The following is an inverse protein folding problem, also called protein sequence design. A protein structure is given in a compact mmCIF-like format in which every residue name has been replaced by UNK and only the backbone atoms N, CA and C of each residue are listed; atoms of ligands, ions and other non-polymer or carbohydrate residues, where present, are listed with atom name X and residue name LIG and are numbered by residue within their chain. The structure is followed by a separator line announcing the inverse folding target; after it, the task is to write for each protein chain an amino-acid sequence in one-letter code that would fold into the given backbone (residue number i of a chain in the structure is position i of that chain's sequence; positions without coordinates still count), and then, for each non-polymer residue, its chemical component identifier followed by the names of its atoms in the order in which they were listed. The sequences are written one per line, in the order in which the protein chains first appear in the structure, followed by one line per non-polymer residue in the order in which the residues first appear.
data_IF_757446590045
#
_entry.id   IF_757446590045
#
_cell.length_a   1.000
_cell.length_b   1.000
_cell.length_c   1.000
_cell.angle_alpha   90.00
_cell.angle_beta   90.00
_cell.angle_gamma   90.00
#
_symmetry.space_group_name_H-M   'P 1'
#
loop_
_entity.id
_entity.type
_entity.pdbx_description
1 polymer ?
#
# COMPACT_ATOMS: atom_id res chain seq x y z
N UNK A 1 22.87 -9.11 -3.06
CA UNK A 1 21.57 -8.51 -1.88
C UNK A 1 20.69 -9.53 -1.71
N UNK A 2 20.35 -9.62 -0.30
CA UNK A 2 19.98 -10.70 -0.53
C UNK A 2 18.46 -11.01 -1.02
N UNK A 3 17.48 -11.76 -1.90
CA UNK A 3 16.84 -11.79 -2.96
C UNK A 3 15.25 -11.89 -1.67
N UNK A 4 15.04 -12.27 -0.35
CA UNK A 4 13.81 -12.47 0.46
C UNK A 4 14.03 -11.34 1.71
N UNK A 5 13.10 -11.55 2.43
CA UNK A 5 12.72 -10.95 3.63
C UNK A 5 13.11 -12.17 4.58
N UNK A 6 13.40 -12.14 5.62
CA UNK A 6 14.01 -13.04 6.73
C UNK A 6 12.31 -13.17 7.54
N UNK A 7 11.81 -14.43 7.62
CA UNK A 7 10.76 -14.44 8.24
C UNK A 7 10.72 -14.39 9.84
N UNK A 8 9.60 -13.66 10.56
CA UNK A 8 9.45 -13.35 11.93
C UNK A 8 8.42 -13.96 12.56
N UNK A 9 8.12 -13.85 13.74
CA UNK A 9 7.07 -14.53 14.46
C UNK A 9 5.57 -13.47 13.93
N UNK A 10 5.62 -12.41 13.95
CA UNK A 10 4.72 -11.07 13.37
C UNK A 10 4.75 -11.11 11.54
N UNK A 11 5.64 -11.75 10.93
CA UNK A 11 5.28 -11.96 9.54
C UNK A 11 5.24 -13.19 9.04
N UNK A 12 4.76 -14.34 9.89
CA UNK A 12 4.61 -15.40 9.79
C UNK A 12 3.29 -15.90 9.95
N UNK A 13 2.40 -16.17 8.87
CA UNK A 13 1.00 -16.51 8.91
C UNK A 13 0.51 -18.11 9.72
N UNK A 14 -0.58 -17.92 10.96
CA UNK A 14 -0.96 -18.87 11.66
C UNK A 14 -1.39 -20.00 11.06
N UNK A 15 -2.26 -19.54 9.52
CA UNK A 15 -2.82 -19.92 8.80
C UNK A 15 -2.68 -20.29 7.47
N UNK A 16 -2.83 -21.04 6.44
CA UNK A 16 -2.69 -21.00 5.08
C UNK A 16 -0.81 -20.18 4.79
N UNK A 17 0.18 -21.25 5.43
CA UNK A 17 1.42 -20.73 5.70
C UNK A 17 1.98 -20.64 3.87
N UNK A 18 1.32 -21.58 3.20
CA UNK A 18 1.77 -21.73 1.56
C UNK A 18 1.75 -20.46 0.72
N UNK A 19 0.74 -19.78 1.52
CA UNK A 19 0.37 -18.22 1.02
C UNK A 19 1.66 -16.85 1.09
N UNK A 20 2.35 -17.54 2.02
CA UNK A 20 3.43 -16.20 2.25
C UNK A 20 4.11 -16.31 1.25
N UNK A 21 4.57 -15.20 0.81
CA UNK A 21 5.80 -14.93 0.03
C UNK A 21 6.27 -13.65 0.67
N UNK A 22 8.03 -13.97 1.23
CA UNK A 22 9.13 -13.33 1.46
C UNK A 22 10.01 -12.55 0.35
N UNK A 23 9.42 -13.05 -0.86
CA UNK A 23 10.88 -12.83 -2.12
C UNK A 23 10.42 -11.23 -2.38
N UNK A 24 11.14 -10.46 -2.21
CA UNK A 24 11.38 -8.70 -2.57
C UNK A 24 10.50 -8.29 -3.74
N UNK A 25 11.29 -8.94 -4.84
CA UNK A 25 9.75 -8.42 -5.88
C UNK A 25 8.55 -9.05 -5.92
N UNK A 26 7.71 -9.69 -5.44
CA UNK A 26 6.31 -10.23 -4.78
C UNK A 26 6.01 -9.03 -4.10
N UNK A 27 6.74 -8.90 -3.07
CA UNK A 27 6.72 -7.64 -2.12
C UNK A 27 6.71 -6.27 -2.41
N UNK A 28 7.55 -5.91 -3.28
CA UNK A 28 7.62 -4.44 -3.98
C UNK A 28 6.43 -4.51 -5.33
N UNK A 29 6.00 -5.45 -5.85
CA UNK A 29 5.25 -5.22 -6.60
C UNK A 29 3.97 -5.27 -6.13
N UNK A 30 3.73 -5.62 -4.98
CA UNK A 30 2.63 -5.08 -4.23
C UNK A 30 2.44 -3.91 -3.88
N UNK A 31 3.59 -3.75 -3.32
CA UNK A 31 3.51 -2.22 -2.98
C UNK A 31 3.63 -0.90 -3.88
N UNK A 32 4.36 -1.64 -4.63
CA UNK A 32 4.27 -0.28 -6.16
C UNK A 32 3.12 -0.01 -6.62
N UNK A 33 2.29 -1.07 -6.89
CA UNK A 33 0.34 -1.00 -7.33
C UNK A 33 -0.27 -0.97 -6.79
N UNK A 34 0.26 -0.83 -5.20
CA UNK A 34 -0.84 -0.06 -4.31
C UNK A 34 -1.05 1.04 -4.04
N UNK A 35 -2.44 1.76 -4.73
CA UNK A 35 -2.32 3.27 -4.39
C UNK A 35 -2.58 3.66 -2.58
N UNK A 36 -3.00 2.92 -2.09
CA UNK A 36 -3.55 3.06 -0.43
C UNK A 36 -3.04 2.42 0.18
N UNK A 37 -2.42 2.58 1.36
CA UNK A 37 -2.26 1.57 2.36
C UNK A 37 -2.73 1.96 3.44
N UNK A 38 -3.20 0.99 4.55
CA UNK A 38 -3.69 1.29 5.79
C UNK A 38 -2.66 1.13 7.13
N UNK A 39 -1.86 2.31 7.72
CA UNK A 39 -1.52 2.92 8.41
C UNK A 39 -1.79 2.22 9.89
N UNK A 40 -1.61 1.82 10.61
CA UNK A 40 -1.82 0.81 11.79
C UNK A 40 -0.63 1.62 13.04
N UNK A 41 -1.40 2.16 14.49
CA UNK A 41 -0.15 2.41 14.97
C UNK A 41 -1.06 2.98 16.52
N UNK A 42 -0.24 3.40 17.36
CA UNK A 42 -1.14 3.34 19.18
C UNK A 42 -0.93 4.81 19.13
N UNK A 43 -2.30 5.46 19.47
CA UNK A 43 -2.90 6.70 20.04
C UNK A 43 -3.13 6.97 21.22
N UNK A 44 -2.90 7.29 22.30
CA UNK A 44 -3.67 7.15 23.78
C UNK A 44 -3.71 5.93 24.10
N UNK A 45 -2.67 5.15 23.50
CA UNK A 45 -2.90 3.33 24.33
C UNK A 45 -3.93 2.90 23.43
N UNK A 46 -4.05 3.31 22.41
CA UNK A 46 -5.42 3.07 21.72
C UNK A 46 -5.33 2.31 19.98
N UNK A 47 -5.02 1.31 19.70
CA UNK A 47 -5.09 1.22 17.70
C UNK A 47 -5.79 2.19 17.17
N UNK A 48 -4.89 2.66 16.36
CA UNK A 48 -5.56 3.60 15.11
C UNK A 48 -4.89 3.18 13.63
N UNK A 49 -6.23 3.23 12.79
CA UNK A 49 -5.33 2.39 11.27
C UNK A 49 -6.41 4.08 10.79
N UNK A 50 -5.09 4.74 9.51
CA UNK A 50 -5.79 5.50 8.65
C UNK A 50 -5.27 4.91 7.71
N UNK A 51 -6.09 4.94 6.82
CA UNK A 51 -6.12 5.00 5.40
C UNK A 51 -4.96 5.77 4.53
N UNK A 52 -4.37 5.76 4.17
CA UNK A 52 -3.21 6.96 3.52
C UNK A 52 -2.44 6.29 2.10
N UNK A 53 -1.85 7.64 1.48
CA UNK A 53 -0.80 7.57 0.15
C UNK A 53 0.24 6.87 1.18
N UNK A 54 0.70 6.19 0.07
CA UNK A 54 2.51 5.44 0.65
C UNK A 54 2.85 5.82 -0.92
N UNK A 55 4.67 5.45 -0.49
CA UNK A 55 5.82 5.20 -1.84
C UNK A 55 6.67 4.72 -1.42
N UNK A 56 7.19 3.51 -2.21
CA UNK A 56 8.51 3.14 -1.74
C UNK A 56 9.81 3.28 -2.75
N UNK A 57 10.46 3.45 -2.20
CA UNK A 57 11.56 3.62 -3.13
C UNK A 57 13.01 3.15 -2.26
N UNK A 58 13.84 2.01 -2.88
CA UNK A 58 14.58 1.01 -2.84
C UNK A 58 14.34 0.45 -1.65
N UNK A 59 14.67 0.11 0.10
CA UNK A 59 13.71 -0.38 1.23
C UNK A 59 13.18 -0.23 2.02
N UNK A 60 12.52 1.50 1.56
CA UNK A 60 12.06 2.36 2.62
C UNK A 60 10.75 2.36 1.94
N UNK A 61 9.73 2.63 2.60
CA UNK A 61 8.50 3.10 2.46
C UNK A 61 7.93 4.35 3.13
N UNK A 62 7.60 5.05 2.16
CA UNK A 62 7.32 6.33 2.89
C UNK A 62 6.39 6.77 2.62
N UNK A 63 6.03 7.62 3.99
CA UNK A 63 4.40 7.98 4.34
C UNK A 63 4.35 9.28 4.67
N UNK A 64 2.94 10.02 4.09
CA UNK A 64 3.33 11.72 4.21
C UNK A 64 1.95 12.15 5.20
N UNK A 65 2.34 13.10 5.52
CA UNK A 65 0.60 14.02 5.95
C UNK A 65 1.32 14.95 6.75
N UNK A 66 0.16 16.00 7.09
CA UNK A 66 0.37 17.65 7.95
C UNK A 66 1.01 17.02 9.00
N UNK A 67 1.97 17.86 9.19
CA UNK A 67 2.75 17.98 10.62
C UNK A 67 1.89 17.86 11.96
N UNK A 68 0.35 18.82 11.69
CA UNK A 68 -0.41 18.07 12.36
C UNK A 68 -0.96 17.00 12.78
N UNK A 69 -1.19 15.98 12.18
CA UNK A 69 -1.81 14.37 11.79
C UNK A 69 -1.40 14.11 12.81
N UNK A 70 -2.50 12.85 13.29
CA UNK A 70 -1.78 12.21 14.71
C UNK A 70 -0.64 11.10 14.14
N UNK A 71 0.16 10.76 12.92
CA UNK A 71 0.75 9.89 13.15
C UNK A 71 2.10 10.82 12.98
N UNK A 72 1.99 12.05 12.47
CA UNK A 72 3.30 12.93 12.93
C UNK A 72 3.37 13.69 14.14
N UNK A 73 2.26 14.02 14.56
CA UNK A 73 2.39 13.85 16.50
C UNK A 73 2.94 13.07 17.15
N UNK A 74 2.37 12.01 16.47
CA UNK A 74 2.87 10.55 17.55
C UNK A 74 4.34 10.60 17.06
N UNK A 75 4.40 10.80 16.22
CA UNK A 75 6.42 10.06 15.92
C UNK A 75 7.07 11.25 16.40
N UNK A 76 6.46 12.58 16.45
CA UNK A 76 7.18 13.86 17.32
C UNK A 76 7.25 13.80 19.13
N UNK A 77 6.52 13.50 19.32
CA UNK A 77 6.36 13.20 20.65
C UNK A 77 7.10 11.78 21.34
N UNK A 78 7.36 10.88 20.54
CA UNK A 78 7.95 9.64 20.67
C UNK A 78 9.06 8.90 19.21
N UNK A 79 10.01 8.94 18.64
CA UNK A 79 10.22 8.39 17.44
C UNK A 79 11.09 7.62 18.25
N UNK A 80 11.24 6.76 17.51
CA UNK A 80 10.58 6.14 16.14
C UNK A 80 9.27 5.26 16.74
N UNK A 81 7.98 5.33 15.77
CA UNK A 81 6.69 5.35 16.32
C UNK A 81 6.57 3.66 15.21
N UNK A 82 6.59 3.33 16.42
CA UNK A 82 5.97 1.59 16.49
C UNK A 82 4.93 1.60 15.04
N UNK A 83 4.82 1.32 14.18
CA UNK A 83 3.26 0.82 13.30
C UNK A 83 3.57 -0.18 12.30
N UNK A 84 2.29 -0.69 12.22
CA UNK A 84 1.95 -1.64 11.07
C UNK A 84 1.54 -0.66 9.44
N UNK A 85 2.00 -1.07 8.64
CA UNK A 85 1.63 -0.77 7.38
C UNK A 85 1.26 -1.91 6.23
N UNK A 86 -0.21 -2.04 5.98
CA UNK A 86 -0.43 -2.73 5.04
C UNK A 86 -1.32 -2.34 3.59
N UNK A 87 -1.33 -2.94 2.70
CA UNK A 87 -1.63 -2.73 1.36
C UNK A 87 -2.75 -4.39 1.06
N UNK A 88 -3.57 -3.89 0.47
CA UNK A 88 -4.45 -5.43 -0.27
C UNK A 88 -4.79 -4.97 -1.49
N UNK A 89 -4.36 -5.68 -2.32
CA UNK A 89 -5.07 -5.81 -4.12
C UNK A 89 -6.51 -6.93 -3.59
N UNK A 90 -7.40 -6.93 -4.24
CA UNK A 90 -8.35 -7.81 -4.80
C UNK A 90 -8.43 -7.93 -5.97
N UNK A 91 -7.90 -9.08 -6.72
CA UNK A 91 -8.04 -9.25 -8.05
C UNK A 91 -9.00 -9.89 -8.64
N UNK A 92 -10.08 -10.91 -7.77
CA UNK A 92 -11.07 -11.37 -8.27
C UNK A 92 -11.99 -12.04 -6.76
N UNK A 93 -13.27 -12.00 -7.33
CA UNK A 93 -14.13 -13.02 -5.78
C UNK A 93 -14.35 -14.66 -6.60
N UNK A 94 -14.00 -15.24 -5.48
CA UNK A 94 -14.17 -16.21 -5.33
C UNK A 94 -15.32 -17.08 -5.22
N UNK A 95 -16.36 -17.23 -6.02
CA UNK A 95 -18.02 -18.38 -5.79
C UNK A 95 -18.10 -19.40 -5.72
N UNK A 96 -18.36 -20.08 -4.73
CA UNK A 96 -18.43 -21.77 -4.76
C UNK A 96 -19.93 -21.85 -4.59
N UNK A 97 -20.29 -23.49 -4.75
CA UNK A 97 -21.49 -24.22 -4.48
C UNK A 97 -21.63 -23.95 -3.08
N UNK A 98 -20.85 -24.22 -2.22
CA UNK A 98 -21.17 -24.28 -0.89
C UNK A 98 -20.47 -22.87 -0.36
N UNK A 99 -21.61 -22.02 0.68
CA UNK A 99 -21.12 -20.77 1.30
C UNK A 99 -19.93 -20.38 2.13
N UNK A 100 -19.50 -21.94 2.45
CA UNK A 100 -18.05 -22.05 3.20
C UNK A 100 -16.88 -21.94 2.48
N UNK A 101 -16.88 -22.41 1.13
CA UNK A 101 -15.73 -21.96 0.15
C UNK A 101 -15.65 -20.68 -0.45
N UNK A 102 -16.70 -19.82 -0.50
CA UNK A 102 -16.57 -18.85 -0.85
C UNK A 102 -15.18 -17.90 -0.66
N UNK A 103 -14.82 -17.03 -1.21
CA UNK A 103 -13.53 -16.27 -0.87
C UNK A 103 -13.18 -15.13 -2.37
N UNK A 104 -12.07 -14.91 -1.98
CA UNK A 104 -11.07 -14.04 -2.94
C UNK A 104 -9.64 -14.11 -3.76
N UNK A 105 -9.55 -13.75 -5.04
CA UNK A 105 -7.82 -13.90 -4.94
C UNK A 105 -7.61 -12.44 -4.67
N UNK A 106 -6.21 -12.49 -4.24
CA UNK A 106 -6.02 -11.27 -3.88
C UNK A 106 -4.55 -11.31 -3.24
N UNK A 107 -3.99 -9.98 -3.48
CA UNK A 107 -2.27 -10.15 -3.10
C UNK A 107 -2.08 -8.63 -1.98
N UNK A 108 -1.41 -9.27 -0.34
CA UNK A 108 -1.12 -7.97 0.81
C UNK A 108 0.02 -7.92 0.72
N UNK A 109 0.55 -7.27 1.27
CA UNK A 109 1.94 -7.06 1.86
C UNK A 109 1.78 -6.53 3.22
N UNK A 110 2.47 -6.85 4.42
CA UNK A 110 2.46 -6.07 5.66
C UNK A 110 3.81 -5.70 5.92
N UNK A 111 4.09 -4.69 6.73
CA UNK A 111 5.19 -4.14 6.69
C UNK A 111 4.88 -3.60 8.39
N UNK A 112 5.88 -4.50 8.88
CA UNK A 112 5.52 -3.98 10.49
C UNK A 112 7.32 -3.76 10.76
N UNK A 113 7.56 -2.54 11.26
CA UNK A 113 8.52 -1.86 12.28
C UNK A 113 8.21 -0.44 12.97
N UNK A 114 9.18 0.11 13.26
CA UNK A 114 9.47 1.54 13.46
C UNK A 114 9.82 2.95 12.38
N UNK A 115 8.86 3.76 12.38
CA UNK A 115 8.50 4.77 11.45
C UNK A 115 9.90 6.00 12.17
N UNK A 116 10.46 6.52 11.56
CA UNK A 116 11.07 7.25 11.68
C UNK A 116 10.64 8.69 10.72
N UNK A 117 10.69 9.99 11.70
CA UNK A 117 10.30 11.01 11.48
C UNK A 117 11.60 11.46 10.09
N UNK A 118 11.29 11.98 8.71
CA UNK A 118 12.46 12.28 7.98
C UNK A 118 12.29 13.58 8.35
N UNK A 119 13.89 14.17 8.71
CA UNK A 119 14.53 15.21 9.17
C UNK A 119 15.32 16.16 8.09
N UNK A 120 15.59 15.65 7.85
CA UNK A 120 16.45 16.05 5.95
C UNK A 120 15.99 16.45 4.87
N UNK A 121 15.69 17.48 4.51
CA UNK A 121 14.95 18.40 3.81
C UNK A 121 15.51 17.76 2.36
N UNK A 122 16.42 17.08 1.72
CA UNK A 122 16.46 16.65 0.93
C UNK A 122 15.54 14.97 0.54
N UNK A 123 16.33 14.37 1.29
CA UNK A 123 15.57 13.21 1.44
C UNK A 123 14.10 13.69 1.76
N UNK A 124 13.18 14.28 2.62
CA UNK A 124 11.91 15.14 2.61
C UNK A 124 11.61 15.05 0.81
N UNK A 125 12.31 16.20 0.33
CA UNK A 125 11.51 16.45 -1.04
C UNK A 125 12.07 14.93 -1.93
N UNK A 126 13.16 14.17 -1.87
CA UNK A 126 12.90 12.51 -2.63
C UNK A 126 11.40 11.79 -2.54
N UNK A 127 11.08 11.60 -0.87
CA UNK A 127 10.26 11.15 -0.42
C UNK A 127 8.60 11.71 -1.51
N UNK A 128 8.47 12.98 -1.33
CA UNK A 128 7.58 13.68 -1.59
C UNK A 128 7.67 13.71 -3.09
N UNK A 129 8.23 13.73 -3.72
CA UNK A 129 8.65 13.15 -5.40
C UNK A 129 8.46 11.89 -6.09
N UNK A 130 8.54 10.98 -5.20
CA UNK A 130 8.26 9.52 -4.90
C UNK A 130 7.20 9.23 -4.92
N UNK A 131 6.12 9.86 -3.81
CA UNK A 131 4.76 9.65 -3.57
C UNK A 131 3.77 10.58 -4.82
N UNK A 132 4.26 11.37 -5.44
CA UNK A 132 3.82 11.73 -6.95
C UNK A 132 4.01 11.26 -7.59
N UNK A 133 4.87 10.40 -8.34
CA UNK A 133 5.19 9.15 -9.06
C UNK A 133 4.70 7.89 -8.78
N UNK A 134 4.59 7.70 -7.49
CA UNK A 134 3.83 6.80 -7.62
C UNK A 134 2.07 6.64 -7.97
N UNK A 135 1.46 7.95 -7.30
CA UNK A 135 -0.06 8.27 -7.80
C UNK A 135 0.01 8.64 -9.47
N UNK A 136 0.99 8.86 -10.36
CA UNK A 136 1.11 9.19 -11.92
C UNK A 136 2.65 9.34 -11.90
N UNK A 137 3.17 8.31 -12.94
CA UNK A 137 4.28 7.92 -13.26
C UNK A 137 4.69 9.48 -13.81
N UNK A 138 6.07 10.14 -13.71
CA UNK A 138 6.04 11.39 -14.29
C UNK A 138 5.86 12.72 -13.85
N UNK A 139 4.56 12.65 -12.87
CA UNK A 139 4.04 13.85 -12.22
C UNK A 139 4.99 14.75 -11.53
N UNK A 140 5.84 14.03 -10.64
CA UNK A 140 6.75 14.91 -9.91
C UNK A 140 7.52 16.04 -10.61
N UNK A 141 8.39 15.67 -12.16
CA UNK A 141 8.84 16.52 -12.91
C UNK A 141 7.73 17.40 -13.63
N UNK A 142 6.38 17.29 -13.81
CA UNK A 142 5.56 17.78 -14.36
C UNK A 142 4.36 18.84 -13.55
N UNK A 143 4.72 19.05 -12.43
CA UNK A 143 4.49 19.88 -11.43
C UNK A 143 5.10 20.88 -10.55
N UNK A 144 4.62 21.77 -10.18
CA UNK A 144 5.82 22.63 -9.19
C UNK A 144 6.29 22.31 -8.16
N UNK A 145 7.67 22.26 -7.88
CA UNK A 145 7.98 21.77 -6.66
C UNK A 145 7.81 22.81 -5.48
N UNK A 146 7.42 22.37 -4.12
CA UNK A 146 7.10 22.41 -2.86
C UNK A 146 7.72 23.61 -2.49
N UNK A 147 7.15 24.42 -1.98
CA UNK A 147 7.89 25.78 -1.42
C UNK A 147 8.56 25.56 0.40
N UNK A 148 9.37 26.63 0.47
CA UNK A 148 9.58 26.29 2.26
C UNK A 148 8.58 26.07 3.17
N UNK A 149 7.60 26.99 2.70
CA UNK A 149 6.39 27.22 3.57
C UNK A 149 5.72 25.46 3.49
N UNK A 150 5.40 25.09 2.22
CA UNK A 150 4.64 24.06 2.01
C UNK A 150 5.27 22.56 2.54
N UNK A 151 7.20 22.74 2.74
CA UNK A 151 7.45 21.87 3.13
C UNK A 151 7.80 21.76 4.49
N UNK A 152 7.70 23.26 5.10
CA UNK A 152 7.38 22.92 6.82
C UNK A 152 6.22 22.64 7.15
N UNK A 153 4.91 22.29 6.72
CA UNK A 153 3.70 21.61 6.57
C UNK A 153 3.41 20.64 6.48
N UNK A 154 4.34 19.77 5.96
CA UNK A 154 4.22 18.66 5.06
C UNK A 154 5.12 17.56 6.62
N UNK A 155 4.90 16.92 6.98
CA UNK A 155 5.34 15.81 7.69
C UNK A 155 5.43 14.35 6.60
N UNK A 156 6.55 14.14 6.62
CA UNK A 156 6.96 12.60 6.25
C UNK A 156 7.73 11.56 7.21
N UNK A 157 7.16 10.35 7.24
CA UNK A 157 7.55 9.21 8.12
C UNK A 157 8.16 8.17 6.83
N UNK A 158 9.56 7.48 7.23
CA UNK A 158 10.01 7.10 6.72
C UNK A 158 9.88 5.21 7.53
N UNK A 159 9.88 4.13 7.18
CA UNK A 159 9.95 2.75 7.62
C UNK A 159 10.42 2.14 6.51
N UNK A 160 11.47 1.67 6.86
CA UNK A 160 12.50 0.29 6.18
C UNK A 160 11.91 -1.10 5.89
N UNK A 161 12.03 -1.53 5.20
CA UNK A 161 10.99 -3.03 4.66
C UNK A 161 12.44 -3.85 5.56
N UNK A 162 12.06 -4.42 6.94
CA UNK A 162 12.78 -5.45 7.43
C UNK A 162 11.85 -6.08 7.66
N UNK A 163 10.89 -6.26 8.68
CA UNK A 163 9.85 -7.59 8.70
C UNK A 163 9.06 -7.16 7.94
N UNK A 164 8.67 -8.12 6.73
CA UNK A 164 8.26 -7.85 5.80
C UNK A 164 7.19 -9.34 5.53
N UNK A 165 5.99 -9.44 4.99
CA UNK A 165 5.28 -10.36 4.35
C UNK A 165 4.21 -9.82 3.19
N UNK A 166 4.63 -10.90 2.03
CA UNK A 166 3.12 -10.93 1.42
C UNK A 166 2.46 -11.94 1.58
N UNK A 167 0.89 -11.70 1.61
CA UNK A 167 0.03 -13.00 1.39
C UNK A 167 -0.35 -13.20 0.39
N UNK A 168 -0.68 -13.91 -0.85
CA UNK A 168 -0.99 -14.19 -2.30
C UNK A 168 -1.59 -15.45 -2.54
N UNK A 169 -3.33 -15.30 -2.71
CA UNK A 169 -4.02 -16.69 -2.91
C UNK A 169 -4.20 -16.01 -4.35
N UNK A 170 -4.23 -17.12 -5.22
CA UNK A 170 -4.70 -17.39 -6.62
C UNK A 170 -5.98 -18.84 -6.21
N UNK A 171 -6.17 -18.97 -7.63
CA UNK A 171 -6.85 -20.12 -7.78
C UNK A 171 -8.54 -19.92 -7.86
N UNK A 172 -9.09 -20.62 -8.30
CA UNK A 172 -10.93 -20.82 -8.12
C UNK A 172 -11.25 -21.25 -6.82
N UNK A 173 -12.73 -21.70 -7.07
CA UNK A 173 -13.29 -22.36 -5.43
C UNK A 173 -12.67 -23.81 -5.55
N UNK A 174 -12.65 -24.36 -4.58
CA UNK A 174 -12.35 -25.50 -3.86
C UNK A 174 -13.44 -25.75 -3.04
N UNK A 175 -14.52 -26.49 -3.83
CA UNK A 175 -15.57 -27.06 -3.31
C UNK A 175 -15.18 -28.62 -2.19
N UNK A 176 -16.05 -29.08 -1.51
CA UNK A 176 -15.79 -30.16 -1.26
C UNK A 176 -16.63 -31.23 -2.13
N UNK A 177 -16.36 -32.82 -2.29
CA UNK A 177 -16.38 -33.95 -3.39
C UNK A 177 -17.91 -33.89 -3.58
N UNK A 178 -18.59 -33.68 -2.41
CA UNK A 178 -20.49 -33.93 -2.71
C UNK A 178 -20.98 -32.79 -2.57
N UNK A 179 -20.22 -31.62 -3.08
CA UNK A 179 -21.01 -30.01 -3.06
C UNK A 179 -20.51 -30.07 -4.67
N UNK A 180 -20.22 -31.13 -5.66
CA UNK A 180 -19.69 -31.01 -7.19
C UNK A 180 -20.71 -30.85 -7.96
N UNK A 181 -21.70 -32.15 -7.45
CA UNK A 181 -22.62 -32.11 -8.20
C UNK A 181 -23.91 -31.24 -8.21
N UNK A 182 -24.09 -30.19 -6.87
CA UNK A 182 -25.10 -29.30 -6.53
C UNK A 182 -25.28 -27.78 -7.74
N UNK A 183 -26.62 -28.21 -8.00
CA UNK A 183 -26.95 -26.86 -9.51
C UNK A 183 -26.98 -25.73 -9.03
N UNK A 184 -25.59 -24.98 -8.54
CA UNK A 184 -25.31 -24.03 -8.39
C UNK A 184 -24.25 -23.17 -8.76
N UNK A 185 -23.54 -22.17 -9.44
CA UNK A 185 -22.97 -21.43 -10.23
C UNK A 185 -21.44 -21.37 -8.98
N UNK A 186 -20.44 -21.82 -10.06
CA UNK A 186 -19.06 -21.66 -8.86
C UNK A 186 -17.79 -21.35 -10.11
N UNK A 187 -17.23 -20.12 -9.63
CA UNK A 187 -16.21 -19.76 -10.77
C UNK A 187 -15.56 -18.51 -10.12
N UNK A 188 -14.44 -17.95 -10.79
CA UNK A 188 -14.72 -16.44 -10.43
C UNK A 188 -14.77 -15.58 -11.17
N UNK A 189 -15.07 -14.13 -10.52
CA UNK A 189 -15.37 -12.97 -11.24
C UNK A 189 -14.23 -11.70 -11.23
N UNK A 190 -13.16 -11.65 -12.34
CA UNK A 190 -12.56 -10.81 -12.05
C UNK A 190 -12.28 -9.25 -11.60
N UNK A 191 -11.94 -8.66 -11.20
CA UNK A 191 -12.02 -7.40 -10.60
C UNK A 191 -10.64 -6.83 -10.97
N UNK A 192 -10.78 -5.40 -11.65
CA UNK A 192 -9.79 -4.55 -12.05
C UNK A 192 -10.00 -3.05 -11.77
N UNK A 193 -8.75 -2.55 -10.94
CA UNK A 193 -8.69 -1.00 -10.77
C UNK A 193 -8.57 -0.12 -12.17
N UNK A 194 -9.22 0.66 -13.33
CA UNK A 194 -8.89 1.34 -14.33
C UNK A 194 -8.80 2.32 -14.04
N UNK A 195 -7.87 3.29 -14.52
CA UNK A 195 -8.00 4.77 -15.16
C UNK A 195 -9.16 4.92 -16.03
N UNK A 196 -9.88 6.15 -15.30
CA UNK A 196 -10.86 7.13 -16.60
C UNK A 196 -10.27 7.55 -17.11
N UNK A 197 -11.17 7.81 -18.96
CA UNK A 197 -10.60 9.57 -19.61
C UNK A 197 -10.38 10.98 -18.12
N UNK A 198 -9.54 11.66 -18.53
CA UNK A 198 -9.06 12.40 -17.91
C UNK A 198 -9.55 13.36 -17.67
N UNK A 199 -10.13 14.28 -16.78
CA UNK A 199 -11.44 15.55 -16.19
C UNK A 199 -10.73 16.52 -15.95
N UNK A 200 -10.52 17.52 -16.55
CA UNK A 200 -9.42 19.02 -16.56
C UNK A 200 -9.90 19.56 -14.87
N UNK A 201 -9.39 20.32 -14.63
CA UNK A 201 -10.03 21.25 -13.20
C UNK A 201 -11.03 22.82 -14.26
N UNK A 202 -11.83 23.22 -13.63
CA UNK A 202 -12.98 24.18 -14.34
C UNK A 202 -12.04 25.19 -14.61
N UNK A 203 -10.97 25.59 -13.70
CA UNK A 203 -10.09 26.62 -14.36
C UNK A 203 -8.86 26.72 -15.03
N UNK A 204 -8.51 25.07 -15.11
CA UNK A 204 -7.20 24.97 -16.44
C UNK A 204 -7.27 25.71 -17.60
N UNK A 205 -6.56 26.59 -18.12
CA UNK A 205 -5.99 27.08 -19.61
C UNK A 205 -6.41 25.93 -20.62
N UNK A 206 -7.63 25.99 -21.04
CA UNK A 206 -7.92 24.56 -22.41
C UNK A 206 -6.15 24.79 -23.43
N UNK A 207 -5.38 24.91 -23.81
CA UNK A 207 -4.36 25.19 -24.51
C UNK A 207 -3.44 24.30 -23.55
N UNK A 208 -3.56 23.89 -22.08
CA UNK A 208 -2.81 22.58 -21.55
C UNK A 208 -3.21 21.92 -22.07
N UNK A 209 -2.48 20.57 -22.69
CA UNK A 209 -3.43 19.27 -23.11
C UNK A 209 -3.07 18.73 -21.59
N UNK A 210 -3.44 17.57 -21.71
CA UNK A 210 -3.72 16.20 -21.01
C UNK A 210 -2.00 15.55 -21.10
N UNK A 211 -1.38 15.23 -20.24
CA UNK A 211 -0.26 14.71 -19.73
C UNK A 211 -0.31 13.18 -20.57
N UNK A 212 0.89 12.91 -21.46
CA UNK A 212 0.27 11.51 -22.03
C UNK A 212 0.70 10.42 -21.19
N UNK A 213 1.40 10.35 -20.09
CA UNK A 213 1.55 9.45 -18.98
C UNK A 213 0.01 9.46 -17.79
N UNK A 214 -1.25 9.78 -18.20
CA UNK A 214 -2.37 10.22 -17.77
C UNK A 214 -3.31 8.98 -17.96
#
# INVERSE_FOLDING_TARGET
MDTAYEPTPRTTPTRYRERARYDRETVHRILDEALICHLGYISAGRPVVLPTTHARLGETLYLHGSTGSGPMLAAKAKAPLPVCVTVTLVDALVLARSALHHSMVYRSAVVVGDARPVEDPAEKLRALHCLLDHIASGRAADCRTPNARELAMTGVLALDLVEVSAKVRDGGPVDDPEDLALPYWAGMVPLSLTRGTPVPADDLDPAIRVPSYL
#
